data_IF_550564183980
#
_entry.id   IF_550564183980
#
_cell.length_a   1.000
_cell.length_b   1.000
_cell.length_c   1.000
_cell.angle_alpha   90.00
_cell.angle_beta   90.00
_cell.angle_gamma   90.00
#
_symmetry.space_group_name_H-M   'P 1'
#
loop_
_entity.id
_entity.type
_entity.pdbx_description
1 polymer ?
#
# COMPACT_ATOMS: atom_id res chain seq x y z
N UNK A 1 -2.67 15.19 -9.03
CA UNK A 1 -2.35 14.81 -9.68
C UNK A 1 -2.46 14.83 -11.15
N UNK A 2 -3.34 14.87 -12.29
CA UNK A 2 -4.13 15.48 -13.34
C UNK A 2 -3.96 16.98 -12.86
N UNK A 3 -4.18 17.93 -14.18
CA UNK A 3 -4.83 18.88 -14.62
C UNK A 3 -4.95 19.21 -15.96
N UNK A 4 -6.03 19.41 -15.99
CA UNK A 4 -6.93 19.95 -17.78
C UNK A 4 -7.39 21.10 -17.54
N UNK A 5 -6.31 22.65 -18.51
CA UNK A 5 -6.39 23.75 -17.94
C UNK A 5 -7.58 23.74 -19.23
N UNK A 6 -7.91 22.99 -19.88
CA UNK A 6 -8.82 23.02 -21.37
C UNK A 6 -10.04 22.47 -20.65
N UNK A 7 -10.92 23.29 -21.40
CA UNK A 7 -12.50 22.65 -21.48
C UNK A 7 -13.29 23.15 -23.00
N UNK A 8 -13.81 22.21 -23.25
CA UNK A 8 -15.54 22.31 -24.29
C UNK A 8 -16.41 23.37 -23.78
N UNK A 9 -16.87 24.05 -24.77
CA UNK A 9 -18.17 24.68 -24.63
C UNK A 9 -19.00 24.16 -23.72
N UNK A 10 -19.16 23.16 -23.58
CA UNK A 10 -19.69 22.45 -22.50
C UNK A 10 -19.36 22.06 -20.89
N UNK A 11 -18.06 22.60 -21.04
CA UNK A 11 -17.61 22.95 -19.13
C UNK A 11 -16.84 21.62 -18.98
N UNK A 12 -16.68 20.73 -20.12
CA UNK A 12 -16.23 19.48 -19.81
C UNK A 12 -14.75 19.81 -19.79
N UNK A 13 -13.98 18.71 -18.89
CA UNK A 13 -12.50 18.87 -18.88
C UNK A 13 -12.10 18.02 -20.25
N UNK A 14 -11.16 18.52 -21.22
CA UNK A 14 -10.71 18.20 -21.98
C UNK A 14 -8.90 17.79 -22.07
N UNK A 15 -8.45 16.26 -22.51
CA UNK A 15 -7.36 15.75 -22.38
C UNK A 15 -6.96 15.21 -23.65
N UNK A 16 -6.05 15.47 -23.48
CA UNK A 16 -4.82 15.18 -24.86
C UNK A 16 -3.81 14.09 -24.59
N UNK A 17 -2.98 13.76 -25.63
CA UNK A 17 -2.11 12.47 -25.13
C UNK A 17 -1.64 13.25 -24.28
N UNK A 18 -0.88 13.78 -23.44
CA UNK A 18 -0.11 14.26 -22.87
C UNK A 18 -0.63 13.90 -21.21
N UNK A 19 -1.69 14.24 -21.29
CA UNK A 19 -2.64 13.63 -20.10
C UNK A 19 -2.70 12.13 -20.51
N UNK A 20 -3.02 11.41 -21.15
CA UNK A 20 -2.56 10.33 -21.25
C UNK A 20 -1.76 9.20 -21.00
N UNK A 21 -0.51 10.12 -21.24
CA UNK A 21 1.33 9.69 -21.07
C UNK A 21 1.12 9.61 -19.56
N UNK A 22 0.93 10.81 -19.12
CA UNK A 22 0.62 10.97 -17.36
C UNK A 22 0.10 10.15 -16.25
N UNK A 23 -1.15 10.06 -16.93
CA UNK A 23 -2.39 9.01 -16.30
C UNK A 23 -2.11 7.68 -15.87
N UNK A 24 -0.92 7.27 -17.38
CA UNK A 24 -0.44 5.66 -17.70
C UNK A 24 0.78 5.73 -16.91
N UNK A 25 1.60 7.03 -16.30
CA UNK A 25 2.36 6.73 -15.24
C UNK A 25 2.00 6.53 -14.20
N UNK A 26 1.22 7.38 -13.77
CA UNK A 26 0.86 7.65 -12.55
C UNK A 26 -0.30 5.83 -12.10
N UNK A 27 -0.65 5.25 -13.31
CA UNK A 27 -1.29 4.11 -12.93
C UNK A 27 -0.33 2.91 -12.74
N UNK A 28 0.74 3.00 -13.15
CA UNK A 28 2.35 2.32 -13.00
C UNK A 28 2.70 2.35 -11.57
N UNK A 29 2.66 3.68 -11.41
CA UNK A 29 3.32 3.58 -9.48
C UNK A 29 2.40 3.26 -9.10
N UNK A 30 1.24 3.18 -9.07
CA UNK A 30 -0.13 2.77 -7.95
C UNK A 30 -0.08 1.06 -8.05
N UNK A 31 0.58 0.24 -9.54
CA UNK A 31 0.53 -0.86 -9.25
C UNK A 31 1.60 -1.47 -7.76
N UNK A 32 2.80 -0.33 -7.99
CA UNK A 32 3.96 -0.30 -7.40
C UNK A 32 3.64 0.13 -5.82
N UNK A 33 2.36 0.18 -5.22
CA UNK A 33 1.52 0.53 -3.99
C UNK A 33 2.75 1.93 -3.73
N UNK A 34 3.21 3.04 -4.50
CA UNK A 34 3.71 4.14 -4.39
C UNK A 34 2.32 4.91 -3.71
N UNK A 35 2.40 5.99 -2.98
CA UNK A 35 2.00 6.96 -2.04
C UNK A 35 1.84 7.70 -2.87
N UNK A 36 0.49 8.54 -2.99
CA UNK A 36 0.31 10.15 -3.68
C UNK A 36 1.36 10.83 -3.61
N UNK A 37 2.37 10.84 -2.61
CA UNK A 37 3.47 12.17 -2.27
C UNK A 37 4.45 11.23 -2.80
N UNK A 38 4.81 10.35 -2.99
CA UNK A 38 5.88 9.78 -3.65
C UNK A 38 5.52 9.81 -5.48
N UNK A 39 4.61 9.67 -6.09
CA UNK A 39 4.19 9.85 -7.29
C UNK A 39 4.40 11.34 -7.41
N UNK A 40 3.55 11.89 -6.96
CA UNK A 40 4.01 13.63 -7.06
C UNK A 40 5.39 13.70 -7.17
N UNK A 41 6.12 13.54 -6.19
CA UNK A 41 7.59 13.80 -6.20
C UNK A 41 8.22 13.05 -7.48
N UNK A 42 8.13 11.86 -8.14
CA UNK A 42 8.45 11.15 -9.22
C UNK A 42 7.68 12.14 -10.86
N UNK A 43 6.54 12.64 -10.71
CA UNK A 43 6.21 13.36 -11.44
C UNK A 43 6.98 14.70 -11.51
N UNK A 44 7.67 15.65 -11.09
CA UNK A 44 8.15 16.44 -10.63
C UNK A 44 9.51 16.12 -11.55
N UNK A 45 10.26 14.81 -10.63
CA UNK A 45 11.51 14.88 -11.27
C UNK A 45 11.33 14.20 -12.95
N UNK A 46 10.00 13.64 -13.40
CA UNK A 46 10.16 13.42 -14.83
C UNK A 46 10.04 14.79 -15.72
N UNK A 47 9.45 15.83 -14.84
CA UNK A 47 9.60 17.46 -15.94
C UNK A 47 10.72 18.04 -15.84
N UNK A 48 11.98 17.67 -15.02
CA UNK A 48 13.90 17.91 -15.20
C UNK A 48 14.08 16.87 -15.47
N UNK A 49 14.58 16.63 -16.73
CA UNK A 49 15.29 15.81 -17.27
C UNK A 49 16.87 16.50 -17.31
N UNK A 50 16.94 17.24 -16.50
CA UNK A 50 18.49 17.78 -16.72
C UNK A 50 19.18 17.12 -14.90
N UNK A 51 18.43 17.09 -14.03
CA UNK A 51 18.23 16.16 -12.59
C UNK A 51 19.04 14.93 -12.96
N UNK A 52 20.13 14.65 -11.83
CA UNK A 52 20.45 13.30 -11.74
C UNK A 52 18.87 12.21 -10.91
N UNK A 53 19.06 10.69 -11.55
CA UNK A 53 18.53 10.16 -10.98
C UNK A 53 18.74 9.25 -9.46
N UNK A 54 20.10 10.26 -8.55
CA UNK A 54 20.02 9.83 -7.78
C UNK A 54 19.08 9.68 -6.60
N UNK A 55 17.94 10.69 -6.56
CA UNK A 55 16.46 11.15 -5.65
C UNK A 55 15.68 10.28 -5.70
N UNK A 56 15.80 9.71 -7.15
CA UNK A 56 14.56 8.25 -7.60
C UNK A 56 15.22 7.22 -7.17
N UNK A 57 16.19 6.90 -6.84
CA UNK A 57 16.92 5.98 -6.38
C UNK A 57 16.78 5.65 -5.21
N UNK A 58 17.06 7.00 -4.45
CA UNK A 58 16.54 6.75 -2.81
C UNK A 58 15.33 6.81 -2.30
N UNK A 59 14.79 7.50 -2.79
CA UNK A 59 13.21 7.37 -2.80
C UNK A 59 12.34 5.84 -2.60
N UNK A 60 13.10 4.99 -4.03
CA UNK A 60 12.67 3.42 -4.53
C UNK A 60 13.32 2.61 -3.45
N UNK A 61 14.43 2.50 -3.03
CA UNK A 61 14.94 2.06 -2.04
C UNK A 61 14.34 2.33 -0.61
N UNK A 62 13.85 3.45 -0.19
CA UNK A 62 13.69 3.64 1.08
C UNK A 62 11.58 3.06 0.86
N UNK A 63 11.28 2.85 -0.13
CA UNK A 63 9.97 2.22 0.00
C UNK A 63 9.88 0.91 0.04
N UNK A 64 11.19 0.00 -0.66
CA UNK A 64 11.90 -1.09 -0.37
C UNK A 64 11.65 -1.55 0.76
N UNK A 65 12.23 -0.75 1.27
CA UNK A 65 12.57 -0.55 3.11
C UNK A 65 11.47 -0.99 4.01
N UNK A 66 10.39 0.39 3.71
CA UNK A 66 8.90 0.12 4.06
C UNK A 66 8.20 -0.80 3.89
N UNK A 67 8.52 -1.97 2.68
CA UNK A 67 7.71 -2.55 2.06
C UNK A 67 8.69 -4.40 2.91
N UNK A 68 9.76 -3.88 2.98
CA UNK A 68 10.06 -5.59 3.43
C UNK A 68 9.88 -5.09 5.25
N UNK A 69 9.87 -4.29 5.32
CA UNK A 69 9.17 -3.89 7.14
C UNK A 69 7.55 -4.21 7.43
N UNK A 70 6.73 -4.45 6.38
CA UNK A 70 5.47 -4.88 6.26
C UNK A 70 5.46 -6.12 6.31
N UNK A 71 6.10 -6.65 5.27
CA UNK A 71 6.36 -7.99 5.36
C UNK A 71 6.62 -8.56 6.68
N UNK A 72 7.88 -8.12 7.46
CA UNK A 72 7.86 -8.87 8.78
C UNK A 72 6.94 -8.74 9.63
N UNK A 73 6.41 -7.67 9.56
CA UNK A 73 5.02 -7.57 10.60
C UNK A 73 4.10 -8.36 10.53
N UNK A 74 4.04 -8.62 8.94
CA UNK A 74 2.54 -9.40 8.42
C UNK A 74 2.93 -10.93 8.57
N UNK A 75 4.00 -11.08 8.85
CA UNK A 75 4.87 -12.88 8.87
C UNK A 75 4.30 -12.92 10.41
N UNK A 76 4.66 -11.91 11.51
CA UNK A 76 4.81 -11.68 12.65
C UNK A 76 3.22 -12.44 13.02
N UNK A 77 2.21 -11.29 12.42
CA UNK A 77 1.02 -11.44 12.72
C UNK A 77 0.23 -12.77 12.33
N UNK A 78 0.88 -13.84 11.52
CA UNK A 78 0.28 -14.77 10.35
C UNK A 78 0.62 -15.92 11.32
N UNK A 79 1.79 -15.60 11.87
CA UNK A 79 2.28 -16.72 13.14
C UNK A 79 1.90 -16.88 14.28
N UNK A 80 1.37 -15.87 14.65
CA UNK A 80 0.52 -15.58 15.97
C UNK A 80 -1.01 -15.97 15.33
N UNK A 81 -1.50 -15.86 14.47
CA UNK A 81 -2.66 -16.32 13.72
C UNK A 81 -3.01 -18.05 13.07
N UNK A 82 -1.36 -18.14 13.14
CA UNK A 82 -1.49 -19.67 12.96
C UNK A 82 -1.42 -20.54 14.34
N UNK A 83 -1.02 -20.05 15.22
CA UNK A 83 -0.88 -20.61 16.45
C UNK A 83 -2.37 -20.45 17.09
N UNK A 84 -2.71 -19.41 17.02
CA UNK A 84 -4.83 -19.30 17.22
C UNK A 84 -5.01 -19.76 16.69
N UNK A 85 -4.90 -20.49 15.70
CA UNK A 85 -6.10 -21.18 14.87
C UNK A 85 -5.33 -23.09 15.37
N UNK A 86 -4.21 -23.45 15.27
CA UNK A 86 -4.03 -24.81 16.01
C UNK A 86 -4.34 -25.02 17.43
N UNK A 87 -5.22 -23.81 18.36
CA UNK A 87 -5.44 -24.05 19.85
C UNK A 87 -6.65 -24.99 19.38
N UNK A 88 -7.50 -24.97 17.99
CA UNK A 88 -8.97 -25.54 18.22
C UNK A 88 -9.18 -26.66 17.18
N UNK A 89 -9.17 -27.88 17.60
CA UNK A 89 -9.66 -28.96 16.85
C UNK A 89 -10.97 -28.69 15.99
N UNK A 90 -11.08 -29.49 15.13
CA UNK A 90 -12.49 -29.01 13.92
C UNK A 90 -13.78 -29.88 14.40
N UNK A 91 -13.09 -30.58 15.55
CA UNK A 91 -14.82 -31.33 15.95
C UNK A 91 -15.60 -30.90 17.09
N UNK A 92 -14.71 -29.63 17.40
CA UNK A 92 -15.76 -29.05 19.13
C UNK A 92 -16.57 -28.62 19.09
N UNK A 93 -17.36 -28.22 20.14
CA UNK A 93 -18.32 -27.02 20.81
C UNK A 93 -17.87 -25.85 20.57
N UNK A 94 -18.93 -24.38 20.40
CA UNK A 94 -18.16 -23.72 21.01
C UNK A 94 -17.63 -23.31 22.32
N UNK A 95 -18.02 -23.98 23.11
CA UNK A 95 -18.04 -24.16 24.55
C UNK A 95 -16.67 -24.69 24.92
N UNK A 96 -16.02 -25.24 24.04
CA UNK A 96 -14.55 -25.98 23.98
C UNK A 96 -13.66 -25.35 23.07
N UNK A 97 -14.12 -24.59 21.86
CA UNK A 97 -13.32 -23.59 21.24
C UNK A 97 -11.75 -23.05 22.14
N UNK A 98 -10.80 -24.07 21.71
CA UNK A 98 -9.18 -23.50 22.12
C UNK A 98 -9.08 -21.69 21.34
N UNK A 99 -9.49 -21.66 20.43
CA UNK A 99 -9.62 -20.14 19.90
C UNK A 99 -9.70 -19.46 20.57
N UNK A 100 -11.44 -18.96 20.96
CA UNK A 100 -12.01 -18.23 22.11
C UNK A 100 -11.48 -18.02 23.26
N UNK A 101 -11.23 -19.12 23.97
CA UNK A 101 -10.70 -19.38 25.19
C UNK A 101 -9.45 -18.51 25.27
N UNK A 102 -8.41 -18.75 24.14
CA UNK A 102 -7.14 -17.93 24.42
C UNK A 102 -7.26 -16.87 23.77
N UNK A 103 -8.16 -16.10 23.14
CA UNK A 103 -8.47 -14.76 23.07
C UNK A 103 -9.04 -14.16 24.18
N UNK A 104 -9.75 -14.34 24.92
CA UNK A 104 -10.43 -14.27 26.14
C UNK A 104 -9.82 -13.98 27.40
N UNK A 105 -8.59 -14.84 27.43
CA UNK A 105 -7.59 -15.12 28.18
C UNK A 105 -6.45 -13.90 27.98
N UNK A 106 -6.06 -14.30 26.78
CA UNK A 106 -5.09 -13.02 26.35
C UNK A 106 -5.51 -11.39 26.75
N UNK A 107 -7.11 -11.23 26.71
CA UNK A 107 -7.71 -9.84 26.73
C UNK A 107 -7.41 -9.92 28.32
N UNK A 108 -7.39 -10.93 29.46
CA UNK A 108 -7.53 -10.41 30.81
C UNK A 108 -6.04 -10.40 31.11
N UNK A 109 -4.61 -10.40 30.50
CA UNK A 109 -3.65 -10.30 30.17
C UNK A 109 -3.04 -8.84 30.48
N UNK A 110 -3.68 -8.51 29.45
CA UNK A 110 -3.50 -6.63 28.83
C UNK A 110 -4.49 -5.69 29.75
N UNK A 111 -4.82 -5.90 30.75
CA UNK A 111 -6.33 -4.71 31.50
C UNK A 111 -5.26 -5.46 33.08
#
# INVERSE_FOLDING_TARGET
LMKSTERSEGNFRLYNKSSLKQLMFIKQCRTLDLTLSEIRQLLELQSSPSIQCNSVNKMIDSHIQQVEQRIKELNSLKEQLNDLSNTCSNNGTIEHCGILQKLTSDVAKNV
#
